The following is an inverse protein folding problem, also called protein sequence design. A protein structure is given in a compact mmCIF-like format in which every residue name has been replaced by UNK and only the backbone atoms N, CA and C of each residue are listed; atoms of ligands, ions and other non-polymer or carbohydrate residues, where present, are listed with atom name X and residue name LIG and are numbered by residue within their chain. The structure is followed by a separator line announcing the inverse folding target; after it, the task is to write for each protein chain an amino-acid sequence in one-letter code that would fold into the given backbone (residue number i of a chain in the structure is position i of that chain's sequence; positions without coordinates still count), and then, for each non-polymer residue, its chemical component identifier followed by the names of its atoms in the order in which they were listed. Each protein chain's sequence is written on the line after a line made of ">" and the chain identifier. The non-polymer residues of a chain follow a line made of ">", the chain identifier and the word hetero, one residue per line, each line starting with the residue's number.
data_IF_701461832042
#
_entry.id   IF_701461832042
#
_cell.length_a   1.000
_cell.length_b   1.000
_cell.length_c   1.000
_cell.angle_alpha   90.00
_cell.angle_beta   90.00
_cell.angle_gamma   90.00
#
_symmetry.space_group_name_H-M   'P 1'
#
loop_
_entity.id
_entity.type
_entity.pdbx_description
1 polymer ?
#
# COMPACT_ATOMS: atom_id res chain seq x y z
N UNK A 1 12.19 12.59 -20.05
CA UNK A 1 11.55 13.03 -19.05
C UNK A 1 10.02 12.00 -18.74
N UNK A 2 10.23 10.97 -17.65
CA UNK A 2 9.22 10.26 -17.50
C UNK A 2 8.28 10.60 -16.77
N UNK A 3 7.33 10.00 -17.18
CA UNK A 3 5.77 10.52 -16.57
C UNK A 3 5.70 9.98 -15.24
N UNK A 4 6.35 10.79 -13.96
CA UNK A 4 5.37 10.65 -13.05
C UNK A 4 4.21 10.96 -12.53
N UNK A 5 3.33 9.59 -13.62
CA UNK A 5 2.18 9.56 -13.10
C UNK A 5 2.25 8.86 -11.56
N UNK A 6 2.40 10.08 -10.26
CA UNK A 6 2.38 9.94 -8.55
C UNK A 6 1.38 8.90 -8.33
N UNK A 7 1.98 7.73 -8.17
CA UNK A 7 1.17 6.21 -7.16
C UNK A 7 0.86 7.30 -5.96
N UNK A 8 -0.41 7.69 -5.90
CA UNK A 8 -0.50 8.05 -4.71
C UNK A 8 -0.55 6.76 -3.37
N UNK A 9 -0.14 5.64 -3.91
CA UNK A 9 -0.23 4.48 -2.98
C UNK A 9 1.55 4.02 -3.17
N UNK A 10 1.91 3.71 -1.69
CA UNK A 10 3.34 2.50 -2.23
C UNK A 10 3.18 1.23 -1.76
N UNK A 11 3.96 0.25 -1.86
CA UNK A 11 3.90 -0.87 -1.65
C UNK A 11 5.19 -1.36 -1.28
N UNK A 12 5.04 -1.93 -0.19
CA UNK A 12 6.72 -2.48 0.34
C UNK A 12 6.23 -3.75 0.79
N UNK A 13 8.16 -4.89 0.17
CA UNK A 13 7.77 -5.62 0.69
C UNK A 13 8.70 -6.90 1.14
N UNK A 14 8.78 -7.30 1.82
CA UNK A 14 9.49 -8.28 2.57
C UNK A 14 9.40 -9.69 2.92
N UNK A 15 10.45 -10.58 2.54
CA UNK A 15 10.32 -11.90 2.91
C UNK A 15 10.71 -11.92 4.12
N UNK A 16 10.12 -12.24 5.40
CA UNK A 16 10.90 -12.48 6.76
C UNK A 16 10.80 -14.06 6.99
N UNK A 17 11.37 -14.95 7.81
CA UNK A 17 10.73 -15.62 9.00
C UNK A 17 10.13 -16.39 7.86
N UNK A 18 10.16 -16.91 6.53
CA UNK A 18 9.04 -17.75 6.10
C UNK A 18 7.75 -17.15 5.26
N UNK A 19 7.21 -15.86 5.96
CA UNK A 19 5.99 -15.06 6.12
C UNK A 19 6.21 -13.95 4.63
N UNK A 20 5.59 -13.81 4.10
CA UNK A 20 5.44 -12.76 2.69
C UNK A 20 4.66 -11.31 3.77
N UNK A 21 5.54 -10.54 3.62
CA UNK A 21 5.20 -9.13 4.76
C UNK A 21 4.75 -7.90 3.46
N UNK A 22 3.54 -7.50 3.71
CA UNK A 22 3.73 -6.63 2.74
C UNK A 22 3.00 -5.63 3.02
N UNK A 23 3.01 -4.25 2.99
CA UNK A 23 3.02 -2.93 3.79
C UNK A 23 2.08 -1.80 2.51
N UNK A 24 1.26 -1.91 2.43
CA UNK A 24 0.55 -1.15 1.35
C UNK A 24 -0.12 0.21 1.82
N UNK A 25 0.61 1.60 1.64
CA UNK A 25 0.48 2.81 1.91
C UNK A 25 -0.03 3.79 1.14
N UNK A 26 -1.65 4.21 1.02
CA UNK A 26 -2.27 4.94 0.37
C UNK A 26 -2.00 6.69 1.29
N UNK A 27 -0.99 7.62 0.55
CA UNK A 27 -1.00 8.57 0.85
C UNK A 27 -2.01 9.50 0.68
N UNK A 28 -3.08 9.19 -0.56
CA UNK A 28 -4.32 10.21 -0.28
C UNK A 28 -5.30 10.23 0.84
N UNK A 29 -5.47 8.57 0.92
CA UNK A 29 -6.18 8.09 1.96
C UNK A 29 -5.97 8.10 3.16
N UNK A 30 -4.47 8.36 3.47
CA UNK A 30 -3.60 8.51 4.32
C UNK A 30 -4.10 7.22 5.90
N UNK A 31 -3.81 6.55 4.57
CA UNK A 31 -4.28 4.99 5.49
C UNK A 31 -2.94 4.13 4.94
N UNK A 32 -2.62 2.92 6.10
CA UNK A 32 -1.63 1.78 5.69
C UNK A 32 -1.87 0.44 5.95
N UNK A 33 -2.01 -0.29 5.73
CA UNK A 33 -2.37 -1.76 6.06
C UNK A 33 -1.29 -2.84 5.71
N UNK A 34 -1.11 -3.85 6.45
CA UNK A 34 -0.57 -4.26 7.17
C UNK A 34 -0.86 -6.16 6.36
N UNK A 35 -0.42 -6.89 5.17
CA UNK A 35 -0.55 -7.99 5.17
C UNK A 35 0.48 -9.34 5.61
N UNK A 36 0.25 -10.47 6.32
CA UNK A 36 1.07 -11.31 6.32
C UNK A 36 0.15 -12.80 5.10
N UNK A 37 1.25 -12.85 4.26
CA UNK A 37 0.85 -13.86 3.25
C UNK A 37 -0.69 -13.58 2.73
N UNK A 38 -0.48 -11.93 2.46
CA UNK A 38 -2.03 -11.81 1.52
C UNK A 38 -3.25 -11.36 2.50
N UNK A 39 -3.28 -11.64 3.67
CA UNK A 39 -4.06 -11.26 4.45
C UNK A 39 -3.87 -10.11 5.43
N UNK A 40 -4.71 -9.24 5.69
CA UNK A 40 -4.59 -8.42 5.94
C UNK A 40 -4.44 -8.40 7.73
N UNK A 41 -3.70 -7.89 8.41
CA UNK A 41 -3.21 -8.39 10.02
C UNK A 41 -3.03 -7.13 10.76
N UNK A 42 -2.67 -5.82 10.15
CA UNK A 42 -3.08 -4.49 10.83
C UNK A 42 -3.12 -3.25 9.96
N UNK A 43 -4.26 -2.49 10.19
CA UNK A 43 -4.54 -1.09 9.94
C UNK A 43 -5.07 0.06 10.22
N UNK A 44 -3.94 1.07 9.59
CA UNK A 44 -3.80 2.41 10.83
C UNK A 44 -4.25 3.41 9.67
N UNK A 45 -4.38 4.87 10.35
CA UNK A 45 -4.70 6.29 9.95
C UNK A 45 -2.95 6.47 9.99
N UNK A 46 -3.02 6.93 8.80
CA UNK A 46 -0.93 7.62 9.30
C UNK A 46 -1.41 9.10 9.00
N UNK A 47 -0.61 9.67 9.80
CA UNK A 47 -0.69 11.10 10.37
C UNK A 47 0.23 11.48 9.28
N UNK A 48 0.49 12.88 9.04
CA UNK A 48 0.66 13.40 7.87
C UNK A 48 2.19 14.15 8.59
N UNK A 49 2.43 14.04 9.64
CA UNK A 49 3.64 14.85 10.15
C UNK A 49 4.06 13.64 11.52
N UNK A 50 4.27 12.57 11.86
CA UNK A 50 5.00 11.21 12.48
C UNK A 50 5.17 10.30 11.89
N UNK A 51 5.95 9.45 12.41
CA UNK A 51 6.24 8.05 12.04
C UNK A 51 4.77 7.47 12.03
N UNK A 52 4.28 6.48 11.19
CA UNK A 52 3.12 5.60 11.70
C UNK A 52 3.69 4.42 12.42
N UNK A 53 3.47 4.11 13.39
CA UNK A 53 3.11 2.42 13.34
C UNK A 53 2.06 1.54 13.59
N UNK A 54 2.21 -0.05 13.28
CA UNK A 54 1.39 -0.84 12.85
C UNK A 54 1.99 -2.18 13.33
N UNK A 55 1.52 -2.64 14.40
CA UNK A 55 2.04 -3.88 14.85
C UNK A 55 0.97 -4.88 14.42
N UNK A 56 2.17 -6.06 13.83
CA UNK A 56 1.29 -7.31 13.67
C UNK A 56 1.81 -8.32 14.18
N UNK A 57 1.37 -9.60 13.66
CA UNK A 57 2.17 -11.01 14.20
C UNK A 57 2.24 -12.09 13.22
N UNK A 58 3.12 -12.39 12.98
CA UNK A 58 3.08 -13.68 12.25
C UNK A 58 3.00 -15.35 13.10
N UNK A 59 2.54 -16.08 12.53
CA UNK A 59 2.95 -17.65 13.49
C UNK A 59 3.56 -18.25 12.32
N UNK A 60 4.24 -19.44 13.23
CA UNK A 60 4.77 -20.25 12.57
C UNK A 60 4.53 -21.44 11.93
N UNK A 61 5.64 -22.56 11.86
CA UNK A 61 3.86 -23.75 11.31
C UNK A 61 4.52 -24.64 12.44
N UNK A 62 5.06 -24.25 13.60
CA UNK A 62 4.79 -24.68 15.17
C UNK A 62 3.20 -23.88 15.82
N UNK A 63 2.62 -22.82 15.94
CA UNK A 63 1.99 -22.13 15.52
C UNK A 63 2.20 -21.28 17.32
N UNK A 64 3.91 -21.32 17.08
CA UNK A 64 4.57 -20.09 17.99
C UNK A 64 3.80 -18.59 17.26
N UNK A 65 3.54 -17.62 18.10
CA UNK A 65 3.06 -16.00 17.88
C UNK A 65 4.73 -15.59 17.55
N UNK A 66 5.11 -14.65 16.72
CA UNK A 66 6.11 -14.02 16.54
C UNK A 66 5.39 -12.03 16.14
N UNK A 67 5.45 -11.38 17.33
CA UNK A 67 5.06 -9.97 17.34
C UNK A 67 6.70 -8.93 16.26
N UNK A 68 5.87 -8.22 15.84
CA UNK A 68 6.65 -7.80 14.78
C UNK A 68 5.76 -5.72 15.02
N UNK A 69 6.81 -5.01 14.67
CA UNK A 69 6.36 -3.43 14.15
C UNK A 69 6.66 -2.95 13.11
N UNK A 70 5.50 -2.54 12.03
CA UNK A 70 5.70 -1.57 11.18
C UNK A 70 6.03 -0.53 11.41
N UNK A 71 7.58 0.35 10.81
CA UNK A 71 7.71 1.70 10.95
C UNK A 71 7.32 2.05 9.80
N UNK A 72 6.42 3.16 9.24
CA UNK A 72 6.14 3.84 8.11
C UNK A 72 6.85 5.46 8.21
N UNK A 73 8.01 5.33 7.89
CA UNK A 73 8.64 7.13 7.62
C UNK A 73 8.39 7.84 6.38
N UNK A 74 7.79 9.34 7.15
CA UNK A 74 7.30 9.71 5.98
C UNK A 74 9.01 10.68 5.44
N UNK A 75 8.93 10.67 4.26
CA UNK A 75 10.03 11.51 3.61
C UNK A 75 9.76 12.95 3.58
N UNK A 76 11.08 13.33 4.74
CA UNK A 76 11.08 14.90 4.98
C UNK A 76 10.94 15.75 3.76
N UNK A 77 11.47 15.43 2.78
CA UNK A 77 11.57 16.38 1.50
C UNK A 77 10.07 15.75 0.76
N UNK A 78 9.49 17.13 0.27
CA UNK A 78 8.20 17.03 -0.89
C UNK A 78 8.90 16.30 -2.22
N UNK A 79 8.76 14.82 -2.10
CA UNK A 79 9.18 13.87 -3.51
C UNK A 79 10.38 13.16 -2.85
N UNK A 80 10.55 12.80 -2.10
CA UNK A 80 11.37 11.62 -1.44
C UNK A 80 10.71 10.70 -1.43
N UNK A 81 11.16 9.23 -1.78
CA UNK A 81 11.08 8.09 -1.52
C UNK A 81 10.80 7.61 0.32
N UNK A 82 9.46 6.97 0.06
CA UNK A 82 8.94 6.75 1.48
C UNK A 82 9.77 5.55 2.01
N UNK A 83 9.95 5.71 3.77
CA UNK A 83 10.96 4.21 3.76
C UNK A 83 9.47 3.85 4.53
N UNK A 84 9.66 2.58 4.52
CA UNK A 84 9.54 1.52 5.63
C UNK A 84 10.34 0.81 6.18
N UNK A 85 9.75 0.48 7.12
CA UNK A 85 10.69 -0.31 8.18
C UNK A 85 10.20 -1.81 8.64
N UNK A 86 10.67 -3.15 9.09
CA UNK A 86 9.77 -4.05 10.03
C UNK A 86 10.95 -4.23 11.07
N UNK A 87 9.82 -4.00 12.06
CA UNK A 87 11.04 -4.91 13.30
C UNK A 87 10.68 -5.56 14.24
N UNK A 88 11.36 -6.67 14.49
CA UNK A 88 10.95 -7.83 14.79
C UNK A 88 12.35 -8.46 15.81
N UNK A 89 12.01 -9.21 17.13
CA UNK A 89 12.92 -9.82 17.75
C UNK A 89 14.24 -8.38 18.13
N UNK A 90 14.04 -7.27 18.26
CA UNK A 90 15.20 -6.05 18.26
C UNK A 90 15.83 -5.77 17.16
N UNK A 91 15.90 -6.40 16.09
CA UNK A 91 16.18 -6.50 14.73
C UNK A 91 15.43 -5.60 13.88
N UNK A 92 16.04 -4.94 12.81
CA UNK A 92 15.34 -3.83 12.41
C UNK A 92 16.06 -3.75 10.50
N UNK A 93 14.75 -4.15 9.91
CA UNK A 93 14.85 -4.32 8.81
C UNK A 93 14.19 -3.67 7.40
N UNK A 94 14.46 -2.60 6.84
CA UNK A 94 14.08 -1.75 5.21
C UNK A 94 13.50 -2.96 4.72
N UNK A 95 11.98 -2.34 4.52
CA UNK A 95 11.42 -2.98 3.37
C UNK A 95 11.69 -2.34 2.34
N UNK A 96 11.56 -2.90 1.37
CA UNK A 96 11.93 -2.29 -0.58
C UNK A 96 10.78 -1.98 -0.86
N UNK A 97 10.49 -1.08 -1.37
CA UNK A 97 9.82 -0.08 -2.64
C UNK A 97 9.52 -1.20 -3.65
N UNK A 98 8.10 -1.68 -3.60
CA UNK A 98 8.08 -2.54 -4.53
C UNK A 98 6.53 -1.55 -5.93
N UNK A 99 7.25 -1.45 -7.28
CA UNK A 99 6.48 -0.40 -7.80
C UNK A 99 5.49 -1.13 -8.15
N UNK A 100 4.18 -0.63 -7.81
CA UNK A 100 2.95 -1.09 -8.33
C UNK A 100 2.70 -1.00 -9.65
N UNK A 101 2.69 -2.15 -10.77
CA UNK A 101 1.88 -2.04 -11.60
C UNK A 101 0.51 -1.08 -12.21
N UNK A 102 0.12 -0.92 -13.35
CA UNK A 102 -1.20 -0.48 -13.03
C UNK A 102 -2.09 -1.69 -12.95
N UNK A 103 -1.67 -2.62 -12.62
CA UNK A 103 -2.88 -3.80 -12.69
C UNK A 103 -3.16 -4.67 -11.04
N UNK A 104 -2.11 -3.67 -10.02
CA UNK A 104 -1.54 -4.35 -9.01
C UNK A 104 -2.10 -3.08 -8.19
N UNK A 105 -2.09 -2.08 -8.76
CA UNK A 105 -3.02 -0.70 -7.56
C UNK A 105 -4.16 -1.07 -7.51
N UNK A 106 -3.91 -1.95 -5.90
CA UNK A 106 -5.13 -1.96 -5.04
C UNK A 106 -6.66 -2.49 -5.62
N UNK A 107 -7.76 -3.11 -5.99
CA UNK A 107 -8.28 -3.52 -6.28
C UNK A 107 -9.42 -2.08 -6.41
N UNK A 108 -9.56 -1.81 -8.08
CA UNK A 108 -10.09 -0.83 -8.38
C UNK A 108 -11.80 -0.76 -7.36
N UNK A 109 -11.59 0.20 -6.52
CA UNK A 109 -12.99 0.60 -5.39
C UNK A 109 -14.07 -0.02 -6.05
N UNK A 110 -15.18 -0.54 -5.96
CA UNK A 110 -16.68 -0.90 -6.74
C UNK A 110 -16.99 0.03 -7.53
N UNK A 111 -16.63 0.98 -8.60
CA UNK A 111 -17.37 1.89 -9.05
C UNK A 111 -18.79 2.02 -8.48
N UNK A 112 -19.38 2.64 -7.36
CA UNK A 112 -20.59 3.51 -6.90
C UNK A 112 -21.48 2.95 -8.24
N UNK A 113 -22.80 2.25 -8.04
CA UNK A 113 -23.77 2.35 -9.22
C UNK A 113 -24.27 3.32 -9.77
N UNK A 114 -24.27 3.49 -11.07
CA UNK A 114 -24.49 4.96 -11.33
C UNK A 114 -25.73 5.23 -10.56
N UNK A 115 -25.81 6.62 -10.38
CA UNK A 115 -27.58 7.25 -9.64
C UNK A 115 -28.52 7.27 -11.04
N UNK A 116 -27.88 7.28 -12.43
CA UNK A 116 -28.61 7.13 -13.07
C UNK A 116 -28.39 7.18 -15.16
N UNK A 117 -28.54 7.38 -15.76
CA UNK A 117 -28.44 7.07 -17.56
C UNK A 117 -26.95 8.01 -17.71
N UNK A 118 -27.09 9.58 -17.32
CA UNK A 118 -26.03 10.46 -17.86
C UNK A 118 -24.77 9.99 -17.20
N UNK A 119 -24.83 9.37 -16.05
CA UNK A 119 -23.78 9.06 -15.40
C UNK A 119 -22.87 7.84 -16.09
N UNK A 120 -23.66 7.16 -16.71
CA UNK A 120 -23.22 6.01 -17.18
C UNK A 120 -22.29 6.89 -18.64
N UNK A 121 -23.08 7.34 -19.15
CA UNK A 121 -22.71 7.83 -20.38
C UNK A 121 -21.72 8.78 -20.57
N UNK A 122 -20.74 9.44 -19.41
CA UNK A 122 -20.40 10.48 -19.06
C UNK A 122 -18.82 9.38 -18.49
N UNK A 123 -18.97 8.15 -17.74
CA UNK A 123 -18.01 7.16 -17.11
C UNK A 123 -18.02 6.63 -18.81
N UNK A 124 -18.28 6.02 -19.55
CA UNK A 124 -18.13 5.57 -21.01
C UNK A 124 -17.08 5.80 -22.09
N UNK A 125 -17.57 7.41 -21.86
CA UNK A 125 -16.91 8.65 -22.85
C UNK A 125 -15.49 8.71 -22.12
N UNK A 126 -15.26 8.68 -20.48
CA UNK A 126 -13.94 9.01 -20.19
C UNK A 126 -13.15 7.97 -20.38
N UNK A 127 -13.75 6.79 -20.46
CA UNK A 127 -13.14 5.36 -20.12
C UNK A 127 -12.64 5.44 -21.89
N UNK A 128 -13.48 5.48 -22.91
CA UNK A 128 -13.10 5.21 -24.39
C UNK A 128 -11.89 6.54 -24.70
N UNK A 129 -11.77 7.93 -23.88
CA UNK A 129 -11.29 8.94 -24.28
C UNK A 129 -9.42 8.21 -23.78
N UNK A 130 -9.41 7.61 -22.45
CA UNK A 130 -8.31 7.22 -22.44
C UNK A 130 -7.71 6.02 -22.97
N UNK A 131 -8.55 4.88 -23.96
CA UNK A 131 -7.87 3.82 -24.72
C UNK A 131 -7.20 4.65 -26.19
N UNK A 132 -6.92 5.49 -26.72
CA UNK A 132 -6.77 6.15 -27.91
C UNK A 132 -4.94 5.98 -27.43
N UNK A 133 -4.42 5.05 -28.19
CA UNK A 133 -2.65 4.99 -28.02
C UNK A 133 -2.50 6.07 -29.26
N UNK A 134 -1.73 7.13 -28.73
CA UNK A 134 -0.80 7.41 -29.96
C UNK A 134 0.20 6.83 -29.97
#
# INVERSE_FOLDING_TARGET
>A
MAAYARAHQHRFHLEQDGHSITVVWSARRRRAEVLVDGKVVAAARTRRTATTELRGETADGEGAVHPFTIRLGRPDIPGDEPLCALETGHRLYLMPLVPLTGDEAWPPEPTPPPRGPRELLTRWRTRHRRRRPR
#
